data_IF_801257893975
#
_entry.id   IF_801257893975
#
_cell.length_a   1.000
_cell.length_b   1.000
_cell.length_c   1.000
_cell.angle_alpha   90.00
_cell.angle_beta   90.00
_cell.angle_gamma   90.00
#
_symmetry.space_group_name_H-M   'P 1'
#
loop_
_entity.id
_entity.type
_entity.pdbx_description
1 polymer ?
#
# COMPACT_ATOMS: atom_id res chain seq x y z
N UNK A 1 28.35 17.06 55.34
CA UNK A 1 28.68 17.09 53.75
C UNK A 1 27.84 18.37 53.11
N UNK A 2 28.62 19.55 53.29
CA UNK A 2 27.84 20.83 52.67
C UNK A 2 27.98 20.88 50.92
N UNK A 3 26.48 21.04 50.85
CA UNK A 3 26.02 20.99 49.07
C UNK A 3 27.06 22.39 48.42
N UNK A 4 27.44 21.85 47.50
CA UNK A 4 28.15 23.54 46.48
C UNK A 4 27.06 24.15 46.33
N UNK A 5 27.15 25.57 46.49
CA UNK A 5 26.01 26.32 45.75
C UNK A 5 25.54 25.77 43.99
N UNK A 6 27.02 25.43 43.12
CA UNK A 6 26.72 24.93 42.05
C UNK A 6 25.59 23.71 42.13
N UNK A 7 25.81 22.98 42.64
CA UNK A 7 25.29 21.60 42.90
C UNK A 7 23.51 21.90 43.29
N UNK A 8 23.21 22.86 43.64
CA UNK A 8 22.21 23.16 44.59
C UNK A 8 21.56 24.09 42.92
N UNK A 9 22.17 24.84 42.40
CA UNK A 9 22.01 25.48 41.11
C UNK A 9 21.17 24.75 40.13
N UNK A 10 22.45 23.57 39.73
CA UNK A 10 21.89 22.57 38.73
C UNK A 10 20.40 21.23 38.89
N UNK A 11 20.56 21.14 40.43
CA UNK A 11 19.01 20.78 40.95
C UNK A 11 18.07 21.50 40.47
N UNK A 12 18.41 22.75 40.76
CA UNK A 12 16.98 23.68 40.56
C UNK A 12 16.79 23.99 39.22
N UNK A 13 17.54 23.91 37.89
CA UNK A 13 17.80 24.59 37.20
C UNK A 13 16.83 22.85 36.16
N UNK A 14 17.45 21.92 36.53
CA UNK A 14 17.14 20.64 36.42
C UNK A 14 15.37 20.55 36.53
N UNK A 15 14.93 20.58 37.76
CA UNK A 15 13.75 20.61 38.30
C UNK A 15 12.74 21.26 37.55
N UNK A 16 13.17 22.67 37.35
CA UNK A 16 12.49 23.55 36.16
C UNK A 16 12.20 23.50 35.48
N UNK A 17 12.97 22.61 34.42
CA UNK A 17 13.47 21.68 33.20
C UNK A 17 12.68 20.64 33.06
N UNK A 18 12.31 20.02 34.02
CA UNK A 18 11.66 18.59 34.28
C UNK A 18 10.40 19.16 34.13
N UNK A 19 9.65 19.71 35.37
CA UNK A 19 8.28 20.42 35.68
C UNK A 19 7.93 21.08 34.22
N UNK A 20 8.83 21.85 33.44
CA UNK A 20 8.33 22.39 31.97
C UNK A 20 7.82 21.13 31.29
N UNK A 21 8.52 20.14 30.59
CA UNK A 21 8.56 19.03 30.15
C UNK A 21 7.37 18.11 30.24
N UNK A 22 6.47 17.79 31.73
CA UNK A 22 5.70 17.57 32.09
C UNK A 22 4.24 18.11 32.17
N UNK A 23 4.61 19.55 32.45
CA UNK A 23 3.50 20.49 31.89
C UNK A 23 2.98 20.53 30.46
N UNK A 24 4.36 20.40 29.94
CA UNK A 24 4.08 20.66 28.17
C UNK A 24 3.22 19.37 27.86
N UNK A 25 3.83 18.45 28.44
CA UNK A 25 3.20 16.97 28.19
C UNK A 25 1.85 16.63 28.43
N UNK A 26 1.43 16.95 29.54
CA UNK A 26 0.00 17.06 29.75
C UNK A 26 -1.11 17.72 29.48
N UNK A 27 -0.34 19.08 28.90
CA UNK A 27 -1.11 20.13 28.11
C UNK A 27 -1.58 19.21 26.55
N UNK A 28 0.23 18.71 26.35
CA UNK A 28 -0.79 17.90 24.98
C UNK A 28 -1.42 17.30 24.96
N UNK A 29 -1.37 16.54 25.60
CA UNK A 29 -1.98 14.92 25.91
C UNK A 29 -3.82 15.85 26.25
N UNK A 30 -3.95 16.30 26.61
CA UNK A 30 -5.35 17.14 26.94
C UNK A 30 -5.91 17.49 25.24
N UNK A 31 -5.18 18.05 24.73
CA UNK A 31 -5.55 18.55 23.54
C UNK A 31 -6.07 17.90 22.52
N UNK A 32 -4.72 16.48 22.41
CA UNK A 32 -5.31 15.29 21.60
C UNK A 32 -6.01 14.29 22.22
N UNK A 33 -6.88 14.54 23.21
CA UNK A 33 -7.66 13.86 23.95
C UNK A 33 -8.80 13.11 22.79
N UNK A 34 -9.07 12.37 22.69
CA UNK A 34 -10.64 12.20 21.26
C UNK A 34 -11.84 12.47 22.41
N UNK A 35 -12.66 13.50 21.45
CA UNK A 35 -13.90 13.87 21.83
C UNK A 35 -14.40 13.14 22.55
N UNK A 36 -14.92 12.42 23.30
CA UNK A 36 -15.86 11.57 23.28
C UNK A 36 -17.14 12.41 23.27
N UNK A 37 -18.13 12.05 22.36
CA UNK A 37 -19.45 12.67 22.30
C UNK A 37 -20.55 12.58 23.95
N UNK A 38 -20.91 13.82 24.15
CA UNK A 38 -21.07 13.54 25.52
C UNK A 38 -22.92 12.61 24.87
N UNK A 39 -23.04 11.78 26.07
CA UNK A 39 -24.50 11.22 25.79
C UNK A 39 -25.52 12.11 25.15
N UNK A 40 -26.14 11.89 24.31
CA UNK A 40 -27.73 12.43 23.65
C UNK A 40 -28.12 12.23 24.36
N UNK A 41 -29.37 12.86 25.14
CA UNK A 41 -30.27 12.43 25.99
C UNK A 41 -31.22 11.86 24.74
N UNK A 42 -31.88 10.90 24.93
CA UNK A 42 -32.91 10.22 24.03
C UNK A 42 -33.76 11.00 24.01
N UNK A 43 -33.39 11.86 22.73
CA UNK A 43 -34.90 12.81 22.12
C UNK A 43 -36.07 11.88 21.52
N UNK A 44 -36.84 11.93 21.84
CA UNK A 44 -38.14 11.31 21.44
C UNK A 44 -38.74 12.24 20.34
N UNK A 45 -37.72 11.60 18.87
CA UNK A 45 -38.30 12.17 17.96
C UNK A 45 -39.52 11.00 17.17
N UNK A 46 -40.10 11.48 16.68
CA UNK A 46 -41.46 10.07 15.84
C UNK A 46 -40.76 9.36 15.23
N UNK A 47 -41.09 8.19 15.17
CA UNK A 47 -40.46 7.16 14.23
C UNK A 47 -40.60 7.76 12.58
N UNK A 48 -39.70 8.63 12.15
CA UNK A 48 -39.06 8.95 10.82
C UNK A 48 -39.10 7.07 10.12
N UNK A 49 -39.99 6.55 9.65
CA UNK A 49 -39.82 5.64 8.72
C UNK A 49 -38.44 5.96 7.49
N UNK A 50 -37.55 5.97 7.95
CA UNK A 50 -35.88 5.80 6.86
C UNK A 50 -36.90 4.94 5.65
N UNK A 51 -37.18 5.85 4.79
CA UNK A 51 -37.59 5.14 3.53
C UNK A 51 -35.90 5.09 3.04
N UNK A 52 -35.51 3.90 3.12
CA UNK A 52 -34.29 3.23 2.20
C UNK A 52 -35.03 3.70 0.89
N UNK A 53 -34.26 4.27 -0.14
CA UNK A 53 -34.59 3.93 -1.47
C UNK A 53 -35.04 2.65 -1.72
N UNK A 54 -36.43 2.10 -1.76
CA UNK A 54 -36.80 0.58 -1.87
C UNK A 54 -35.77 -0.01 -2.91
N UNK A 55 -34.92 -1.26 -2.96
CA UNK A 55 -34.03 -1.72 -4.09
C UNK A 55 -35.53 -2.57 -4.28
N UNK A 56 -36.01 -2.08 -5.64
CA UNK A 56 -36.90 -3.03 -5.84
C UNK A 56 -36.60 -4.35 -6.55
N UNK A 57 -36.54 -5.23 -5.58
CA UNK A 57 -35.93 -6.58 -6.10
C UNK A 57 -36.00 -7.09 -7.27
N UNK A 58 -36.75 -6.49 -8.42
CA UNK A 58 -37.44 -6.55 -9.49
C UNK A 58 -36.06 -6.61 -10.82
N UNK A 59 -34.86 -5.58 -10.13
CA UNK A 59 -33.90 -5.51 -11.05
C UNK A 59 -32.79 -5.77 -11.03
N UNK A 60 -32.55 -7.14 -10.05
CA UNK A 60 -31.10 -8.00 -10.21
C UNK A 60 -31.12 -8.54 -11.23
N UNK A 61 -31.22 -8.09 -12.30
CA UNK A 61 -30.73 -8.69 -13.62
C UNK A 61 -28.57 -9.22 -13.38
N UNK A 62 -28.93 -10.49 -12.71
CA UNK A 62 -27.26 -11.32 -11.91
C UNK A 62 -27.05 -11.34 -13.53
N UNK A 63 -26.81 -10.81 -14.70
CA UNK A 63 -25.75 -11.20 -15.54
C UNK A 63 -25.14 -10.18 -16.13
N UNK A 64 -24.83 -9.20 -15.42
CA UNK A 64 -24.53 -7.84 -15.78
C UNK A 64 -23.32 -7.58 -14.87
N UNK A 65 -23.02 -8.13 -13.81
CA UNK A 65 -22.31 -7.45 -13.02
C UNK A 65 -20.95 -7.93 -13.65
N UNK A 66 -19.85 -6.66 -13.56
CA UNK A 66 -18.59 -7.33 -14.59
C UNK A 66 -18.03 -7.74 -13.95
N UNK A 67 -17.37 -8.92 -13.86
CA UNK A 67 -16.59 -10.02 -13.49
C UNK A 67 -15.25 -8.99 -13.09
N UNK A 68 -14.54 -9.12 -11.71
CA UNK A 68 -13.72 -8.00 -10.96
C UNK A 68 -12.75 -8.44 -12.35
N UNK A 69 -12.00 -7.58 -13.01
CA UNK A 69 -10.58 -7.59 -13.47
C UNK A 69 -9.43 -7.61 -12.67
N UNK A 70 -9.25 -8.63 -12.53
CA UNK A 70 -8.01 -8.65 -11.45
C UNK A 70 -7.09 -7.47 -12.05
N UNK A 71 -6.45 -6.66 -11.18
CA UNK A 71 -5.98 -5.69 -11.39
C UNK A 71 -4.73 -6.12 -11.57
N UNK A 72 -4.49 -6.45 -13.06
CA UNK A 72 -3.17 -7.16 -13.49
C UNK A 72 -1.81 -6.21 -12.58
N UNK A 73 -1.27 -7.06 -12.02
CA UNK A 73 0.03 -6.88 -11.42
C UNK A 73 1.12 -6.38 -12.49
N UNK A 74 1.30 -4.98 -12.19
CA UNK A 74 2.70 -4.64 -12.99
C UNK A 74 3.74 -5.37 -12.88
N UNK A 75 4.19 -6.01 -14.57
CA UNK A 75 5.38 -6.58 -14.53
C UNK A 75 6.72 -5.38 -14.07
N UNK A 76 8.01 -6.26 -13.95
CA UNK A 76 8.90 -5.47 -13.58
C UNK A 76 9.13 -4.53 -14.92
N UNK A 77 9.69 -3.29 -14.89
CA UNK A 77 9.84 -2.53 -15.67
C UNK A 77 10.87 -1.70 -15.28
N UNK A 78 11.81 -1.69 -16.43
CA UNK A 78 13.22 -1.58 -16.23
C UNK A 78 13.47 0.37 -16.37
N UNK A 79 12.39 1.13 -16.36
CA UNK A 79 12.40 2.25 -16.50
C UNK A 79 11.72 2.80 -14.86
N UNK A 80 11.57 2.16 -13.66
CA UNK A 80 11.29 2.44 -12.39
C UNK A 80 11.57 1.42 -11.55
N UNK A 81 12.26 0.36 -11.85
CA UNK A 81 12.59 -0.50 -11.04
C UNK A 81 14.49 -0.85 -11.59
N UNK A 82 14.66 -1.23 -10.12
CA UNK A 82 16.08 -2.13 -10.11
C UNK A 82 15.57 -3.33 -10.52
N UNK A 83 16.54 -4.39 -11.79
CA UNK A 83 16.14 -5.54 -12.52
C UNK A 83 17.83 -6.11 -12.10
N UNK A 84 17.58 -7.38 -11.06
CA UNK A 84 18.68 -8.21 -11.09
C UNK A 84 18.15 -9.72 -12.18
N UNK A 85 18.76 -9.81 -12.87
CA UNK A 85 18.31 -11.37 -13.75
C UNK A 85 19.05 -12.33 -12.96
N UNK A 86 18.51 -13.76 -12.91
CA UNK A 86 18.72 -14.96 -12.18
C UNK A 86 18.47 -15.74 -13.12
N UNK A 87 20.16 -16.32 -13.45
CA UNK A 87 20.40 -17.72 -14.43
C UNK A 87 20.34 -18.69 -14.18
N UNK A 88 19.79 -19.81 -14.39
CA UNK A 88 19.33 -21.26 -14.07
C UNK A 88 19.92 -21.64 -14.82
N UNK A 89 21.11 -23.16 -13.89
CA UNK A 89 20.99 -24.21 -15.10
C UNK A 89 20.17 -25.33 -15.14
N UNK A 90 18.80 -25.29 -14.57
CA UNK A 90 17.84 -26.25 -14.78
C UNK A 90 16.67 -25.60 -14.18
N UNK A 91 15.51 -25.44 -15.39
CA UNK A 91 14.51 -25.06 -15.09
C UNK A 91 13.80 -25.40 -13.78
N UNK A 92 13.01 -24.33 -12.95
CA UNK A 92 12.60 -24.70 -11.79
C UNK A 92 11.27 -24.81 -11.81
N UNK A 93 10.55 -25.72 -10.64
CA UNK A 93 9.28 -25.45 -10.50
C UNK A 93 8.35 -24.78 -9.90
N UNK A 94 7.44 -24.13 -9.95
CA UNK A 94 6.73 -23.08 -9.64
C UNK A 94 6.42 -22.77 -7.70
N UNK A 95 6.52 -24.53 -7.12
CA UNK A 95 5.81 -24.56 -6.17
C UNK A 95 7.30 -24.70 -5.50
N UNK A 96 8.75 -24.58 -6.15
CA UNK A 96 9.99 -24.75 -5.41
C UNK A 96 10.06 -22.90 -4.97
N UNK A 97 10.29 -22.40 -6.40
CA UNK A 97 10.23 -20.91 -6.54
C UNK A 97 9.65 -20.24 -5.29
N UNK A 98 7.75 -20.89 -4.99
CA UNK A 98 7.20 -19.94 -4.21
C UNK A 98 7.63 -20.46 -3.07
N UNK A 99 8.34 -21.56 -2.45
CA UNK A 99 8.82 -22.13 -1.01
C UNK A 99 10.18 -21.14 -0.88
N UNK A 100 10.56 -20.54 -1.90
CA UNK A 100 12.03 -19.72 -1.81
C UNK A 100 11.41 -18.56 -1.51
N UNK A 101 10.66 -17.83 -1.66
CA UNK A 101 10.10 -16.56 -1.55
C UNK A 101 10.46 -15.71 -0.38
N UNK A 102 11.15 -14.35 -0.45
CA UNK A 102 11.61 -13.84 0.63
C UNK A 102 10.09 -13.74 1.44
N UNK A 103 9.94 -13.25 2.73
CA UNK A 103 8.97 -13.37 3.35
C UNK A 103 8.12 -12.29 3.80
N UNK A 104 8.79 -11.25 2.83
CA UNK A 104 8.21 -9.85 2.70
C UNK A 104 8.32 -9.44 1.59
N UNK A 105 7.31 -9.01 0.75
CA UNK A 105 7.63 -8.36 -0.67
C UNK A 105 7.95 -6.63 -0.32
N UNK A 106 9.12 -6.69 0.20
CA UNK A 106 9.48 -4.92 0.44
C UNK A 106 11.29 -5.04 0.47
N UNK A 107 12.24 -4.28 -0.06
CA UNK A 107 13.49 -4.07 0.45
C UNK A 107 13.47 -2.48 0.98
N UNK A 108 12.90 -2.34 2.43
CA UNK A 108 13.09 -0.81 3.21
C UNK A 108 11.32 -0.48 2.88
N UNK A 109 11.26 0.60 2.54
CA UNK A 109 10.53 1.18 1.95
C UNK A 109 9.73 1.21 0.57
N UNK A 110 10.60 0.19 0.06
CA UNK A 110 10.66 -0.01 -1.68
C UNK A 110 9.62 -1.22 -1.69
N UNK A 111 8.56 -1.47 -2.93
CA UNK A 111 8.20 -2.59 -3.18
C UNK A 111 9.29 -3.55 -3.95
N UNK A 112 9.14 -4.91 -3.62
CA UNK A 112 10.09 -6.12 -4.32
C UNK A 112 9.30 -7.22 -4.69
N UNK A 113 9.42 -7.27 -5.78
CA UNK A 113 9.05 -8.45 -6.17
C UNK A 113 9.79 -9.43 -6.99
N UNK A 114 9.66 -10.92 -7.16
CA UNK A 114 10.37 -12.07 -8.52
C UNK A 114 9.19 -11.78 -9.02
N UNK A 115 9.87 -12.30 -10.26
CA UNK A 115 9.22 -12.90 -11.53
C UNK A 115 9.78 -13.98 -12.55
N UNK A 116 9.48 -14.99 -12.49
CA UNK A 116 10.13 -16.23 -12.99
C UNK A 116 9.29 -15.71 -14.95
N UNK A 117 10.37 -16.30 -16.23
CA UNK A 117 10.06 -16.49 -17.08
C UNK A 117 9.64 -18.04 -17.27
N UNK A 118 8.42 -17.57 -17.85
CA UNK A 118 7.03 -19.25 -18.13
C UNK A 118 7.72 -19.24 -19.56
N UNK A 119 8.31 -20.84 -19.95
CA UNK A 119 8.61 -20.64 -21.29
C UNK A 119 7.21 -21.37 -22.03
N UNK A 120 6.33 -21.89 -21.38
CA UNK A 120 4.97 -22.13 -22.27
C UNK A 120 4.19 -20.66 -22.08
N UNK A 121 4.34 -20.08 -21.67
CA UNK A 121 3.28 -18.45 -22.06
C UNK A 121 4.39 -17.26 -22.31
N UNK A 122 5.64 -17.85 -22.89
CA UNK A 122 6.43 -16.97 -23.41
C UNK A 122 6.44 -15.65 -22.54
N UNK A 123 6.62 -15.25 -21.40
CA UNK A 123 6.66 -13.77 -20.72
C UNK A 123 6.88 -14.27 -19.15
N UNK A 124 7.26 -13.05 -18.55
CA UNK A 124 7.55 -13.41 -17.25
C UNK A 124 6.06 -12.94 -16.58
N UNK A 125 6.26 -13.76 -15.17
CA UNK A 125 4.86 -13.46 -14.84
C UNK A 125 5.53 -13.87 -12.95
N UNK A 126 4.45 -13.79 -12.20
CA UNK A 126 4.37 -14.31 -10.87
C UNK A 126 4.83 -15.18 -10.82
N UNK A 127 5.54 -16.36 -9.83
CA UNK A 127 6.03 -17.84 -9.72
C UNK A 127 4.50 -17.95 -9.45
N UNK A 128 4.26 -19.22 -9.91
CA UNK A 128 2.93 -19.63 -9.46
C UNK A 128 2.61 -21.51 -9.79
N UNK A 129 1.97 -22.23 -9.20
CA UNK A 129 1.67 -23.95 -8.96
C UNK A 129 1.63 -24.29 -9.97
N UNK A 130 2.36 -25.18 -10.56
CA UNK A 130 1.84 -25.96 -11.77
C UNK A 130 2.78 -25.54 -12.82
N UNK A 131 3.69 -24.54 -12.40
CA UNK A 131 4.11 -23.79 -14.04
C UNK A 131 5.93 -24.28 -13.65
N UNK A 132 6.36 -23.92 -14.80
CA UNK A 132 7.93 -23.95 -14.85
C UNK A 132 8.73 -22.86 -15.26
N UNK A 133 9.72 -22.53 -14.91
CA UNK A 133 10.54 -21.34 -15.11
C UNK A 133 12.03 -21.48 -15.19
N UNK A 134 12.15 -21.33 -17.35
CA UNK A 134 13.56 -21.05 -17.59
C UNK A 134 14.94 -20.30 -16.38
N UNK A 135 14.53 -19.04 -16.20
CA UNK A 135 15.11 -17.87 -15.51
C UNK A 135 14.15 -17.47 -14.19
N UNK A 136 14.70 -16.70 -13.75
CA UNK A 136 14.15 -15.79 -12.60
C UNK A 136 14.42 -13.78 -12.77
N UNK A 137 13.61 -13.21 -12.66
CA UNK A 137 14.34 -11.20 -12.06
C UNK A 137 13.70 -11.38 -11.13
N UNK A 138 14.87 -10.78 -10.19
CA UNK A 138 14.32 -9.82 -9.17
C UNK A 138 14.24 -8.21 -9.20
N UNK A 139 13.14 -7.58 -8.81
CA UNK A 139 12.96 -6.20 -8.79
C UNK A 139 12.92 -5.61 -7.35
N UNK A 140 13.22 -4.52 -7.43
CA UNK A 140 12.96 -3.34 -6.63
C UNK A 140 12.69 -2.24 -7.21
N UNK A 141 11.47 -1.17 -6.85
CA UNK A 141 11.58 -0.12 -7.14
C UNK A 141 12.14 1.16 -6.99
N UNK A 142 12.64 2.10 -8.02
CA UNK A 142 13.76 2.90 -7.47
C UNK A 142 12.65 4.12 -7.08
N UNK A 143 12.16 4.70 -6.81
CA UNK A 143 11.68 5.67 -6.51
C UNK A 143 9.71 5.40 -5.64
N UNK A 144 9.06 5.48 -4.68
CA UNK A 144 7.63 5.87 -4.46
C UNK A 144 7.78 7.03 -3.39
N UNK A 145 6.65 7.26 -3.07
CA UNK A 145 5.87 8.31 -2.37
C UNK A 145 6.99 8.37 -0.75
N UNK A 146 7.73 7.63 -1.03
CA UNK A 146 8.66 7.61 0.66
C UNK A 146 10.08 8.44 0.22
N UNK A 147 10.27 8.31 -1.08
CA UNK A 147 11.73 9.00 -1.43
C UNK A 147 12.12 7.90 -2.72
N UNK A 148 13.74 8.03 -3.20
CA UNK A 148 14.30 7.12 -3.54
C UNK A 148 14.82 6.01 -3.36
N UNK A 149 14.87 5.28 -3.63
CA UNK A 149 15.81 4.24 -3.31
C UNK A 149 17.40 4.31 -2.87
N UNK A 150 17.78 4.14 -1.60
CA UNK A 150 19.11 4.85 -0.93
C UNK A 150 19.69 3.11 -0.90
N UNK A 151 21.10 3.64 -0.85
CA UNK A 151 21.67 2.31 -0.36
C UNK A 151 21.56 1.04 0.30
N UNK A 152 20.72 1.55 1.71
CA UNK A 152 20.46 0.82 2.67
C UNK A 152 19.18 -0.38 1.99
N UNK A 153 18.54 0.35 1.28
CA UNK A 153 17.23 -0.38 0.48
C UNK A 153 17.51 -1.19 -0.37
N UNK A 154 18.73 -0.84 -1.47
CA UNK A 154 19.77 -1.53 -2.46
C UNK A 154 20.20 -2.86 -1.95
N UNK A 155 21.20 -2.62 -0.85
CA UNK A 155 21.87 -3.62 0.49
C UNK A 155 20.77 -4.68 0.84
N UNK A 156 19.27 -4.29 1.13
CA UNK A 156 18.67 -5.19 1.67
C UNK A 156 17.83 -5.80 0.60
N UNK A 157 17.35 -5.34 -0.83
CA UNK A 157 17.23 -5.77 -2.36
C UNK A 157 18.62 -6.94 -2.45
N UNK A 158 19.62 -6.85 -2.84
CA UNK A 158 20.64 -7.93 -2.82
C UNK A 158 20.69 -8.98 -2.37
N UNK A 159 20.63 -8.92 -1.08
CA UNK A 159 20.55 -10.14 0.03
C UNK A 159 19.19 -10.83 -0.24
N UNK A 160 18.39 -9.99 -0.42
CA UNK A 160 16.76 -11.10 -0.44
C UNK A 160 16.79 -11.40 -1.89
N UNK A 161 17.17 -10.88 -3.05
CA UNK A 161 17.08 -11.48 -4.17
C UNK A 161 18.30 -12.54 -4.18
N UNK A 162 19.54 -12.48 -3.69
CA UNK A 162 20.94 -13.53 -3.15
C UNK A 162 20.50 -14.49 -2.89
N UNK A 163 19.34 -14.59 -1.38
CA UNK A 163 18.76 -15.90 -0.46
C UNK A 163 17.93 -16.68 -1.40
N UNK A 164 17.40 -15.96 -2.42
CA UNK A 164 16.11 -16.71 -3.51
C UNK A 164 16.98 -17.69 -4.38
N UNK A 165 17.61 -16.93 -5.21
CA UNK A 165 18.42 -17.39 -6.64
C UNK A 165 19.17 -18.85 -5.40
N UNK A 166 20.31 -18.11 -3.97
CA UNK A 166 20.73 -19.63 -3.78
C UNK A 166 19.48 -20.65 -3.82
N UNK A 167 18.51 -19.86 -3.20
CA UNK A 167 17.49 -21.68 -2.78
C UNK A 167 16.99 -22.39 -4.37
N UNK A 168 16.50 -21.44 -5.23
CA UNK A 168 16.89 -22.02 -6.25
C UNK A 168 17.74 -22.38 -7.26
N UNK A 169 18.80 -22.48 -7.04
CA UNK A 169 19.96 -23.17 -7.31
C UNK A 169 20.23 -22.11 -9.04
N UNK A 170 19.90 -20.63 -8.75
CA UNK A 170 20.44 -19.48 -9.63
C UNK A 170 21.49 -18.80 -9.24
N UNK A 171 22.17 -17.71 -10.37
CA UNK A 171 22.84 -17.18 -10.44
C UNK A 171 22.73 -16.08 -10.74
N UNK A 172 22.44 -14.42 -9.33
CA UNK A 172 22.04 -13.40 -9.63
C UNK A 172 23.13 -12.76 -10.76
N UNK A 173 22.83 -11.65 -11.23
CA UNK A 173 23.62 -10.68 -11.72
C UNK A 173 22.91 -8.96 -11.06
N UNK A 174 23.84 -8.50 -10.46
CA UNK A 174 23.10 -7.18 -10.14
C UNK A 174 23.98 -6.28 -10.15
N UNK A 175 23.28 -4.73 -11.05
CA UNK A 175 23.43 -3.75 -11.26
C UNK A 175 24.76 -3.14 -10.48
N UNK A 176 25.12 -1.83 -10.96
CA UNK A 176 26.22 -1.00 -10.00
C UNK A 176 25.21 -0.52 -8.97
N UNK A 177 25.36 -0.27 -7.31
CA UNK A 177 24.18 0.05 -6.40
C UNK A 177 24.24 1.72 -6.66
N UNK A 178 25.59 2.02 -7.12
CA UNK A 178 25.72 3.71 -7.26
C UNK A 178 25.17 4.33 -8.37
N UNK A 179 24.75 3.21 -9.51
CA UNK A 179 24.58 4.07 -10.60
C UNK A 179 23.10 3.66 -10.31
N UNK A 180 22.14 2.93 -9.58
CA UNK A 180 20.65 2.63 -9.89
C UNK A 180 20.13 3.74 -8.77
N UNK A 181 21.16 4.11 -7.01
CA UNK A 181 21.01 4.79 -6.18
C UNK A 181 21.46 6.58 -7.03
N UNK A 182 21.71 6.85 -7.98
CA UNK A 182 21.68 7.82 -8.87
C UNK A 182 20.55 7.83 -9.87
N UNK A 183 20.66 6.55 -10.23
CA UNK A 183 18.91 6.48 -10.98
C UNK A 183 17.77 7.08 -10.73
N UNK A 184 17.74 6.17 -9.08
CA UNK A 184 16.70 6.66 -8.66
C UNK A 184 16.21 7.88 -7.79
N UNK A 185 17.30 9.10 -7.46
CA UNK A 185 17.44 10.08 -7.01
C UNK A 185 16.58 10.92 -8.06
N UNK A 186 17.20 10.77 -9.57
CA UNK A 186 16.70 11.52 -10.73
C UNK A 186 15.19 10.86 -10.82
N UNK A 187 14.55 10.13 -11.18
CA UNK A 187 13.49 9.71 -10.75
C UNK A 187 12.67 10.17 -9.61
N UNK A 188 12.82 9.98 -8.61
CA UNK A 188 11.86 10.92 -7.34
C UNK A 188 11.90 12.23 -7.70
N UNK A 189 13.10 12.88 -8.43
CA UNK A 189 13.13 13.88 -8.97
C UNK A 189 12.05 14.68 -9.57
N UNK A 190 12.33 13.90 -10.84
CA UNK A 190 11.02 13.90 -11.94
C UNK A 190 9.54 13.71 -11.30
N UNK A 191 9.39 12.74 -10.96
CA UNK A 191 8.21 12.28 -9.99
C UNK A 191 7.47 12.82 -9.01
N UNK A 192 8.78 13.86 -8.20
CA UNK A 192 7.63 14.95 -7.33
C UNK A 192 7.63 16.32 -7.86
N UNK A 193 7.99 16.71 -9.27
CA UNK A 193 7.56 18.09 -10.07
C UNK A 193 6.42 17.25 -10.75
N UNK A 194 5.88 16.49 -11.00
CA UNK A 194 5.11 15.69 -12.37
C UNK A 194 3.87 15.10 -11.39
N UNK A 195 3.99 14.97 -9.98
CA UNK A 195 3.10 13.92 -9.18
C UNK A 195 1.55 14.79 -8.68
N UNK A 196 0.62 14.81 -9.52
CA UNK A 196 -0.29 15.73 -9.04
C UNK A 196 -1.28 15.10 -8.76
N UNK A 197 -1.60 14.37 -6.95
CA UNK A 197 -2.64 13.66 -6.59
C UNK A 197 -3.77 14.75 -6.63
N UNK A 198 -5.04 14.77 -6.71
CA UNK A 198 -5.96 15.34 -6.46
C UNK A 198 -7.26 14.17 -5.58
N UNK A 199 -7.16 14.93 -4.68
CA UNK A 199 -8.38 13.69 -3.70
C UNK A 199 -9.71 14.41 -3.35
N UNK A 200 -10.68 14.02 -3.50
CA UNK A 200 -12.30 14.24 -3.51
C UNK A 200 -12.74 13.63 -2.79
N UNK A 201 -13.48 14.23 -1.27
CA UNK A 201 -14.06 13.39 -0.12
C UNK A 201 -15.12 13.98 -0.31
N UNK A 202 -16.21 12.92 -0.69
CA UNK A 202 -17.97 12.94 -0.85
C UNK A 202 -18.51 12.44 0.51
N UNK A 203 -19.71 13.16 1.32
CA UNK A 203 -20.18 13.23 2.48
C UNK A 203 -21.70 12.67 2.30
N UNK A 204 -22.04 12.42 2.79
CA UNK A 204 -23.36 12.26 2.85
C UNK A 204 -23.73 13.14 3.66
N UNK A 205 -25.12 13.94 2.87
CA UNK A 205 -25.93 14.93 3.57
C UNK A 205 -27.15 14.71 5.08
N UNK A 206 -27.76 13.90 4.63
CA UNK A 206 -28.56 13.00 5.26
C UNK A 206 -28.80 11.52 5.77
N UNK A 207 -28.40 11.12 5.18
CA UNK A 207 -28.05 9.85 5.75
C UNK A 207 -26.98 8.86 5.64
N UNK A 208 -26.14 8.12 6.51
CA UNK A 208 -24.94 7.76 6.18
C UNK A 208 -24.97 6.27 4.98
N UNK A 209 -24.07 6.18 4.05
CA UNK A 209 -24.12 5.73 2.83
C UNK A 209 -23.73 3.94 3.16
N UNK A 210 -24.45 3.08 3.63
CA UNK A 210 -24.21 1.53 3.08
C UNK A 210 -22.69 1.49 2.69
N UNK A 211 -21.68 0.54 2.84
CA UNK A 211 -20.81 -0.27 1.83
C UNK A 211 -22.04 -0.43 0.54
N UNK A 212 -22.93 -1.62 0.68
CA UNK A 212 -23.65 -2.00 0.03
C UNK A 212 -23.75 -0.86 -1.25
N UNK A 213 -24.79 0.44 -0.56
CA UNK A 213 -25.18 1.88 -1.26
C UNK A 213 -23.93 2.14 -2.01
N UNK A 214 -22.68 2.00 -1.58
CA UNK A 214 -21.29 2.78 -2.42
C UNK A 214 -21.31 1.69 -3.65
N UNK A 215 -21.01 0.84 -3.32
CA UNK A 215 -20.67 -0.29 -4.41
C UNK A 215 -21.47 -0.37 -5.70
N UNK A 216 -23.02 -0.27 -5.50
CA UNK A 216 -24.27 -0.27 -6.45
C UNK A 216 -23.91 0.98 -7.05
N UNK A 217 -24.26 2.56 -6.84
CA UNK A 217 -23.59 3.23 -7.30
C UNK A 217 -22.69 3.15 -8.33
N UNK A 218 -21.44 3.10 -7.25
CA UNK A 218 -19.99 3.37 -7.81
C UNK A 218 -19.91 2.50 -9.12
N UNK A 219 -20.77 1.19 -9.11
CA UNK A 219 -20.33 0.18 -10.29
C UNK A 219 -21.66 0.35 -11.36
N UNK A 220 -22.32 1.40 -11.08
CA UNK A 220 -23.24 2.19 -12.29
C UNK A 220 -22.93 2.75 -13.03
N UNK A 221 -21.93 4.19 -12.72
CA UNK A 221 -20.49 4.87 -12.88
C UNK A 221 -19.57 4.31 -13.83
N UNK A 222 -19.71 2.80 -13.71
CA UNK A 222 -18.48 1.89 -14.29
C UNK A 222 -17.32 1.57 -13.08
N UNK A 223 -17.53 2.34 -11.78
CA UNK A 223 -16.33 2.09 -11.09
C UNK A 223 -16.37 0.23 -10.95
N UNK A 224 -15.37 -0.75 -11.10
CA UNK A 224 -15.23 -2.20 -10.91
C UNK A 224 -14.20 -2.46 -9.57
N UNK A 225 -14.43 -3.70 -8.89
CA UNK A 225 -14.05 -3.89 -7.47
C UNK A 225 -12.13 -4.21 -7.94
N UNK A 226 -11.80 -3.02 -6.84
CA UNK A 226 -10.17 -3.32 -6.62
C UNK A 226 -9.93 -4.74 -5.91
N UNK A 227 -8.44 -4.86 -5.93
CA UNK A 227 -8.01 -5.60 -5.46
C UNK A 227 -7.89 -5.78 -3.98
N UNK A 228 -8.36 -4.73 -3.07
CA UNK A 228 -8.21 -4.66 -1.43
C UNK A 228 -10.00 -4.51 -1.32
N UNK A 229 -10.60 -4.58 -0.31
CA UNK A 229 -12.00 -5.11 -0.04
C UNK A 229 -11.67 -3.18 0.37
N UNK A 230 -13.48 -3.02 -0.10
CA UNK A 230 -13.01 -0.90 0.49
C UNK A 230 -12.85 -0.03 -0.54
N UNK A 231 -12.07 -0.71 -1.73
CA UNK A 231 -11.80 0.09 -3.19
C UNK A 231 -12.47 -0.81 -4.25
N UNK A 232 -12.67 0.20 -4.52
CA UNK A 232 -13.09 0.29 -6.15
C UNK A 232 -12.15 1.22 -7.52
N UNK A 233 -12.07 1.00 -8.76
CA UNK A 233 -11.37 1.37 -9.91
C UNK A 233 -12.13 1.65 -10.61
N UNK A 234 -11.85 2.92 -11.46
CA UNK A 234 -12.57 3.65 -12.67
C UNK A 234 -11.67 3.22 -13.68
N UNK A 235 -11.64 2.05 -14.37
CA UNK A 235 -10.45 1.53 -15.50
C UNK A 235 -10.40 2.56 -16.55
N UNK A 236 -9.42 3.05 -16.80
CA UNK A 236 -8.53 3.51 -17.95
C UNK A 236 -9.64 3.05 -19.37
N UNK A 237 -9.87 3.73 -20.78
CA UNK A 237 -10.39 3.44 -21.73
C UNK A 237 -9.39 2.41 -22.45
N UNK A 238 -8.43 2.60 -22.72
CA UNK A 238 -7.12 1.55 -23.16
C UNK A 238 -6.55 0.68 -21.71
N UNK A 239 -6.59 -0.88 -22.38
CA UNK A 239 -5.97 -1.65 -21.62
C UNK A 239 -4.49 -1.35 -20.76
N UNK A 240 -4.22 -2.18 -19.80
CA UNK A 240 -2.83 -1.93 -19.59
C UNK A 240 -2.75 -0.41 -19.01
N UNK A 241 -3.47 0.23 -19.44
CA UNK A 241 -3.25 2.05 -18.39
C UNK A 241 -3.55 2.03 -16.56
N UNK A 242 -2.99 2.55 -16.15
CA UNK A 242 -3.50 2.45 -14.62
C UNK A 242 -5.18 3.26 -14.75
N UNK A 243 -6.19 2.91 -13.55
CA UNK A 243 -7.39 2.81 -13.44
C UNK A 243 -7.05 4.96 -13.18
N UNK A 244 -8.07 5.14 -14.10
CA UNK A 244 -8.09 6.34 -14.06
C UNK A 244 -9.03 7.56 -12.27
N UNK A 245 -9.67 6.92 -11.73
CA UNK A 245 -9.95 6.72 -10.54
C UNK A 245 -9.67 5.92 -9.61
N UNK A 246 -9.91 6.27 -8.50
CA UNK A 246 -9.83 5.09 -6.99
C UNK A 246 -10.84 5.45 -6.26
N UNK A 247 -11.90 4.69 -5.56
CA UNK A 247 -12.62 5.08 -4.60
C UNK A 247 -12.55 4.19 -3.85
N UNK A 248 -12.58 5.36 -2.73
CA UNK A 248 -12.13 3.67 -0.93
C UNK A 248 -12.93 4.30 -0.58
N UNK A 249 -13.50 3.33 0.40
CA UNK A 249 -15.11 3.87 1.79
C UNK A 249 -14.73 2.38 2.42
N UNK A 250 -15.24 2.73 4.09
CA UNK A 250 -14.77 1.97 4.87
C UNK A 250 -15.83 1.10 5.01
N UNK A 251 -15.71 -0.24 4.63
CA UNK A 251 -16.33 -1.52 4.60
C UNK A 251 -17.08 -2.18 5.82
N UNK A 252 -16.47 -1.11 7.18
CA UNK A 252 -16.84 -1.77 8.22
C UNK A 252 -18.18 -0.26 8.96
N UNK A 253 -17.95 0.44 8.02
CA UNK A 253 -19.18 1.91 8.84
C UNK A 253 -20.46 1.77 9.07
N UNK A 254 -21.06 0.47 8.67
CA UNK A 254 -22.22 0.15 8.61
C UNK A 254 -22.73 -0.62 10.12
N UNK A 255 -21.05 -1.11 10.71
CA UNK A 255 -21.15 -1.90 11.99
C UNK A 255 -20.90 -1.11 13.22
N UNK A 256 -21.19 0.07 12.84
CA UNK A 256 -20.36 1.29 14.47
C UNK A 256 -21.94 1.88 14.95
N UNK A 257 -23.10 1.51 14.16
CA UNK A 257 -24.58 1.55 14.91
C UNK A 257 -24.81 0.85 16.00
#
# INVERSE_FOLDING_TARGET
LAMSNLQIGLAVVGGLVLAGVVAHGAWSSRRSAPRQAAPEEPRNLPPHEGIEPGLDEAAFDVAHFPVPVAEKRLVLDALIDVIAPITLDTAVYGEAALAAMPPTRRAGSKPFSIEGWNEEGNGWETPAVGQRYGAFQAGVQLANRTGALNEIEYSEFVMKAQAFADAVGGTPEFPEMLDEVARARELDQFASAHDAQLDFFVRARQAAWSPGYVQQNAAQLGFVAGAMPGRMVLPASVPGLPPVLSLNFDTQAALAE
#
